data_IF_240263099664
#
_entry.id   IF_240263099664
#
_cell.length_a   1.000
_cell.length_b   1.000
_cell.length_c   1.000
_cell.angle_alpha   90.00
_cell.angle_beta   90.00
_cell.angle_gamma   90.00
#
_symmetry.space_group_name_H-M   'P 1'
#
loop_
_entity.id
_entity.type
_entity.pdbx_description
1 polymer ?
#
# COMPACT_ATOMS: atom_id res chain seq x y z
N UNK A 1 8.77 -5.81 -5.52
CA UNK A 1 7.32 -5.88 -5.14
C UNK A 1 6.43 -6.10 -6.45
N UNK A 2 6.26 -7.74 -6.41
CA UNK A 2 5.84 -7.81 -8.41
C UNK A 2 5.15 -6.96 -9.16
N UNK A 3 4.23 -6.45 -8.37
CA UNK A 3 3.40 -5.14 -8.77
C UNK A 3 3.76 -3.92 -9.29
N UNK A 4 4.83 -3.27 -8.73
CA UNK A 4 5.64 -2.80 -9.26
C UNK A 4 6.55 -3.09 -10.11
N UNK A 5 7.29 -3.82 -10.51
CA UNK A 5 8.06 -5.02 -11.79
C UNK A 5 6.72 -4.74 -12.53
N UNK A 6 5.93 -5.39 -12.34
CA UNK A 6 5.16 -5.67 -13.87
C UNK A 6 4.57 -4.55 -14.35
N UNK A 7 4.20 -3.68 -13.09
CA UNK A 7 3.40 -2.57 -13.91
C UNK A 7 3.95 -1.52 -14.68
N UNK A 8 5.37 -1.68 -15.21
CA UNK A 8 5.84 -1.23 -16.54
C UNK A 8 5.76 0.45 -16.22
N UNK A 9 5.48 1.01 -15.19
CA UNK A 9 6.18 2.25 -14.59
C UNK A 9 4.41 3.16 -14.37
N UNK A 10 3.21 1.89 -15.06
CA UNK A 10 2.01 2.78 -14.71
C UNK A 10 1.82 2.62 -13.45
N UNK A 11 2.32 2.27 -12.36
CA UNK A 11 2.27 1.64 -11.03
C UNK A 11 3.41 1.88 -10.11
N UNK A 12 2.63 3.07 -8.76
CA UNK A 12 3.60 3.19 -7.77
C UNK A 12 3.14 2.87 -6.27
N UNK A 13 4.43 2.71 -5.78
CA UNK A 13 3.59 1.99 -4.30
C UNK A 13 4.36 2.76 -3.21
N UNK A 14 4.15 3.01 -2.13
CA UNK A 14 4.60 3.51 -0.67
C UNK A 14 4.23 2.78 0.21
N UNK A 15 5.25 2.47 0.85
CA UNK A 15 4.93 1.46 1.99
C UNK A 15 5.37 2.71 3.67
N UNK A 16 4.61 2.36 4.22
CA UNK A 16 4.46 2.75 5.65
C UNK A 16 4.70 1.45 7.08
N UNK A 17 5.20 1.74 7.84
CA UNK A 17 5.24 0.45 8.91
C UNK A 17 4.24 1.19 10.13
N UNK A 18 3.84 0.41 11.39
CA UNK A 18 3.11 0.83 12.26
C UNK A 18 3.24 -0.47 13.14
N UNK A 19 2.95 -0.15 14.59
CA UNK A 19 2.91 -1.40 15.66
C UNK A 19 1.57 -1.09 15.80
N UNK A 20 0.46 -2.54 15.98
CA UNK A 20 -0.70 -2.50 15.89
C UNK A 20 -1.18 -3.49 17.59
N UNK A 21 -1.53 -3.09 18.30
CA UNK A 21 -1.77 -3.88 19.28
C UNK A 21 -3.29 -5.32 19.28
N UNK A 22 -2.84 -6.30 20.03
CA UNK A 22 -3.52 -6.79 19.38
C UNK A 22 -4.33 -7.77 20.82
N UNK A 23 -5.87 -7.77 21.12
CA UNK A 23 -5.82 -8.30 21.89
C UNK A 23 -6.65 -9.32 22.06
N UNK A 24 -6.10 -10.76 22.44
CA UNK A 24 -7.17 -11.95 22.49
C UNK A 24 -7.44 -12.24 23.71
N UNK A 25 -9.05 -12.57 23.69
CA UNK A 25 -9.46 -12.82 24.84
C UNK A 25 -9.41 -14.53 24.88
N UNK A 26 -9.34 -14.80 26.52
CA UNK A 26 -8.53 -16.22 26.32
C UNK A 26 -10.03 -17.09 27.68
N UNK A 27 -10.22 -17.92 27.18
CA UNK A 27 -11.64 -18.71 27.91
C UNK A 27 -11.12 -19.15 28.90
N UNK A 28 -11.91 -19.65 30.07
CA UNK A 28 -10.95 -19.57 31.26
C UNK A 28 -10.95 -21.83 31.32
N UNK A 29 -9.62 -22.37 31.53
CA UNK A 29 -9.89 -23.94 31.65
C UNK A 29 -10.17 -24.67 32.34
N UNK A 30 -11.24 -24.08 33.29
CA UNK A 30 -12.14 -24.65 34.38
C UNK A 30 -12.98 -23.63 34.76
N UNK A 31 -13.97 -24.16 35.55
CA UNK A 31 -15.32 -23.23 35.99
C UNK A 31 -15.00 -22.52 37.59
N UNK A 32 -13.80 -22.48 37.88
CA UNK A 32 -13.23 -21.61 38.89
C UNK A 32 -12.16 -20.45 39.01
N UNK A 33 -12.13 -20.53 37.15
CA UNK A 33 -11.00 -19.59 36.33
C UNK A 33 -11.53 -18.33 36.18
N UNK A 34 -11.22 -17.15 36.23
CA UNK A 34 -11.67 -16.29 35.42
C UNK A 34 -11.48 -15.82 33.96
N UNK A 35 -11.92 -15.26 33.32
CA UNK A 35 -11.50 -15.25 31.64
C UNK A 35 -10.28 -14.15 31.85
N UNK A 36 -9.12 -14.32 30.83
CA UNK A 36 -8.22 -13.71 30.44
C UNK A 36 -8.16 -12.78 29.33
N UNK A 37 -7.16 -11.83 29.07
CA UNK A 37 -7.31 -10.97 28.41
C UNK A 37 -5.47 -11.03 27.93
N UNK A 38 -4.67 -11.05 26.97
CA UNK A 38 -3.67 -11.47 26.34
C UNK A 38 -3.50 -10.18 25.05
N UNK A 39 -2.22 -9.41 25.63
CA UNK A 39 -2.64 -8.56 24.71
C UNK A 39 -0.97 -8.36 23.69
N UNK A 40 -1.20 -8.29 22.77
CA UNK A 40 0.30 -8.65 21.68
C UNK A 40 0.58 -7.51 20.89
N UNK A 41 1.71 -7.12 20.37
CA UNK A 41 2.27 -5.81 19.77
C UNK A 41 2.78 -6.75 18.39
N UNK A 42 2.48 -6.52 17.40
CA UNK A 42 2.78 -6.79 16.39
C UNK A 42 2.97 -5.62 14.60
N UNK A 43 4.10 -5.64 14.48
CA UNK A 43 4.76 -5.09 13.42
C UNK A 43 3.55 -5.32 12.10
N UNK A 44 3.21 -4.11 11.52
CA UNK A 44 2.11 -3.85 10.30
C UNK A 44 3.30 -3.53 8.95
N UNK A 45 2.25 -3.33 8.08
CA UNK A 45 3.15 -2.75 7.10
C UNK A 45 1.84 -2.74 6.13
N UNK A 46 1.70 -1.00 5.43
CA UNK A 46 0.55 -0.75 5.01
C UNK A 46 1.32 -0.12 3.38
N UNK A 47 1.07 -0.90 2.56
CA UNK A 47 1.33 -0.54 1.11
C UNK A 47 0.72 -0.29 0.22
N UNK A 48 0.53 1.63 0.30
CA UNK A 48 0.06 2.08 -0.87
C UNK A 48 0.05 2.03 -2.29
N UNK A 49 -0.82 1.10 -3.22
CA UNK A 49 -0.55 1.51 -4.29
C UNK A 49 -1.71 2.37 -5.42
N UNK A 50 -0.72 3.08 -6.03
CA UNK A 50 -1.69 3.90 -7.17
C UNK A 50 -0.98 3.73 -8.28
N UNK A 51 -1.95 4.07 -9.45
CA UNK A 51 -1.59 4.53 -10.60
C UNK A 51 -1.29 5.52 -11.18
N UNK A 52 -0.06 5.58 -11.82
CA UNK A 52 0.52 7.10 -12.51
C UNK A 52 -0.75 7.46 -13.60
N UNK A 53 -1.15 8.63 -13.80
CA UNK A 53 -2.07 8.87 -14.91
C UNK A 53 -0.61 9.25 -15.74
N UNK A 54 -0.26 9.33 -16.52
CA UNK A 54 0.59 9.99 -17.62
C UNK A 54 -0.20 11.11 -17.93
N UNK A 55 0.69 12.11 -17.67
CA UNK A 55 0.88 13.57 -18.56
C UNK A 55 0.74 13.69 -19.69
N UNK A 56 0.36 13.87 -20.86
CA UNK A 56 0.05 13.97 -22.13
C UNK A 56 0.80 15.51 -22.29
N UNK A 57 1.73 15.67 -22.75
CA UNK A 57 2.84 16.72 -23.06
C UNK A 57 2.50 16.72 -24.99
N UNK A 58 1.09 17.27 -25.13
CA UNK A 58 1.24 17.80 -26.25
C UNK A 58 2.24 18.71 -26.81
N UNK A 59 3.42 18.08 -27.72
CA UNK A 59 4.57 19.16 -28.35
C UNK A 59 3.82 19.66 -30.08
N UNK A 60 3.91 20.90 -29.85
CA UNK A 60 3.43 21.51 -30.80
C UNK A 60 4.41 21.41 -31.60
N UNK A 61 4.29 20.66 -33.07
CA UNK A 61 4.74 20.11 -34.22
C UNK A 61 5.10 21.48 -34.90
N UNK A 62 6.45 21.73 -34.93
CA UNK A 62 6.76 23.35 -36.12
C UNK A 62 6.18 22.73 -37.19
N UNK A 63 5.20 23.82 -37.87
CA UNK A 63 4.75 23.09 -39.21
C UNK A 63 6.05 23.93 -40.02
N UNK A 64 6.15 23.14 -41.07
CA UNK A 64 6.81 23.27 -41.95
C UNK A 64 6.67 24.39 -43.23
N UNK A 65 8.55 25.15 -43.02
CA UNK A 65 7.82 26.44 -43.87
C UNK A 65 7.85 25.87 -45.41
N UNK A 66 6.24 26.50 -45.97
CA UNK A 66 6.43 26.13 -47.39
C UNK A 66 6.77 27.79 -48.00
N UNK A 67 8.19 27.00 -48.69
CA UNK A 67 8.81 28.28 -49.88
C UNK A 67 7.77 27.27 -51.40
N UNK A 68 7.32 28.15 -51.66
CA UNK A 68 7.09 28.41 -53.24
C UNK A 68 6.56 29.99 -53.27
#
# INVERSE_FOLDING_TARGET
MQLKTNGQGSVETAAHTSTVELMDDLDPNNDDLEPETLSRNNSAVHIRVYKLNPIVIEVPTSKGTKVT
#
